data_IF_821987946005
#
_entry.id   IF_821987946005
#
_cell.length_a   1.000
_cell.length_b   1.000
_cell.length_c   1.000
_cell.angle_alpha   90.00
_cell.angle_beta   90.00
_cell.angle_gamma   90.00
#
_symmetry.space_group_name_H-M   'P 1'
#
loop_
_entity.id
_entity.type
_entity.pdbx_description
1 polymer ?
#
# COMPACT_ATOMS: atom_id res chain seq x y z
N UNK A 1 -13.75 0.92 -4.31
CA UNK A 1 -12.68 0.30 -3.93
C UNK A 1 -12.74 -0.76 -3.01
N UNK A 2 -11.80 -2.07 -2.56
CA UNK A 2 -12.83 -3.11 -2.02
C UNK A 2 -12.97 -2.64 -0.71
N UNK A 3 -11.88 -1.81 0.09
CA UNK A 3 -12.28 -1.02 1.27
C UNK A 3 -13.03 -0.09 1.62
N UNK A 4 -13.89 0.57 0.65
CA UNK A 4 -15.09 0.70 0.62
C UNK A 4 -16.40 0.41 0.75
N UNK A 5 -16.00 -1.08 -0.14
CA UNK A 5 -17.21 -2.07 0.24
C UNK A 5 -17.57 -2.69 1.40
N UNK A 6 -16.35 -3.05 2.23
CA UNK A 6 -16.15 -3.26 3.59
C UNK A 6 -16.62 -2.38 4.61
N UNK A 7 -16.52 -1.20 4.35
CA UNK A 7 -16.67 -0.25 5.30
C UNK A 7 -18.20 -0.20 5.60
N UNK A 8 -18.81 -0.20 4.20
CA UNK A 8 -20.32 -0.19 3.88
C UNK A 8 -21.20 -1.26 4.54
N UNK A 9 -20.42 -2.37 4.65
CA UNK A 9 -21.02 -3.38 5.11
C UNK A 9 -20.69 -3.50 6.75
N UNK A 10 -20.26 -1.95 6.97
CA UNK A 10 -20.26 -2.57 8.56
C UNK A 10 -18.86 -2.61 9.37
N UNK A 11 -18.09 -3.16 8.46
CA UNK A 11 -16.27 -3.44 9.00
C UNK A 11 -15.61 -2.04 9.09
N UNK A 12 -15.58 -2.19 10.89
CA UNK A 12 -14.36 -1.46 11.00
C UNK A 12 -13.35 -1.33 10.32
N UNK A 13 -12.37 -0.22 10.37
CA UNK A 13 -11.55 0.37 9.31
C UNK A 13 -10.43 -0.52 10.01
N UNK A 14 -10.19 0.33 10.70
CA UNK A 14 -8.74 -0.82 11.67
C UNK A 14 -8.70 -2.15 12.07
N UNK A 15 -10.27 -2.76 11.85
CA UNK A 15 -10.33 -4.37 11.35
C UNK A 15 -9.81 -4.75 9.97
N UNK A 16 -9.48 -3.79 9.10
CA UNK A 16 -9.09 -4.46 7.85
C UNK A 16 -7.72 -4.41 7.64
N UNK A 17 -7.22 -5.90 7.31
CA UNK A 17 -5.92 -5.70 6.98
C UNK A 17 -5.48 -5.81 5.33
N UNK A 18 -5.23 -5.12 4.84
CA UNK A 18 -4.15 -4.89 3.55
C UNK A 18 -3.31 -5.94 3.48
N UNK A 19 -3.40 -6.86 2.70
CA UNK A 19 -1.78 -8.08 2.82
C UNK A 19 -1.65 -7.90 1.10
N UNK A 20 0.09 -7.70 0.74
CA UNK A 20 -0.16 -7.27 -0.08
C UNK A 20 1.77 -8.57 -0.36
N UNK A 21 2.11 -8.75 -1.42
CA UNK A 21 3.09 -9.83 -1.17
C UNK A 21 4.59 -8.34 -2.19
N UNK A 22 3.86 -7.69 -3.06
CA UNK A 22 4.63 -6.42 -4.09
C UNK A 22 3.89 -5.61 -3.63
N UNK A 23 4.55 -4.34 -3.23
CA UNK A 23 3.60 -3.04 -3.19
C UNK A 23 4.69 -1.79 -3.58
N UNK A 24 4.06 -0.86 -4.43
CA UNK A 24 4.71 0.48 -4.84
C UNK A 24 4.50 1.37 -3.44
N UNK A 25 5.75 2.23 -3.41
CA UNK A 25 6.31 3.33 -2.21
C UNK A 25 4.85 4.18 -2.22
N UNK A 26 4.37 4.67 -3.75
CA UNK A 26 3.07 5.48 -4.03
C UNK A 26 1.86 4.79 -3.16
N UNK A 27 1.90 3.42 -4.07
CA UNK A 27 0.67 2.99 -3.76
C UNK A 27 0.13 2.60 -1.97
N UNK A 28 1.36 2.63 -1.15
CA UNK A 28 1.13 1.93 0.62
C UNK A 28 1.00 3.57 0.50
N UNK A 29 1.63 4.51 0.38
CA UNK A 29 1.00 6.17 0.93
C UNK A 29 -0.08 6.34 0.35
N UNK A 30 -0.69 6.21 -0.96
CA UNK A 30 -1.94 6.73 -0.96
C UNK A 30 -3.06 5.86 -0.08
N UNK A 31 -2.69 4.60 0.28
CA UNK A 31 -3.59 3.46 1.33
C UNK A 31 -3.79 4.57 3.14
N UNK A 32 -2.34 4.45 3.52
CA UNK A 32 -2.21 4.84 4.75
C UNK A 32 -2.58 6.81 4.76
N UNK A 33 -3.08 7.18 3.30
CA UNK A 33 -3.72 8.83 3.87
C UNK A 33 -5.26 8.73 3.40
N UNK A 34 -5.64 7.77 2.83
CA UNK A 34 -6.95 7.19 2.77
C UNK A 34 -7.14 6.49 3.85
N UNK A 35 -6.79 5.98 4.21
CA UNK A 35 -7.57 4.99 5.36
C UNK A 35 -6.31 4.81 6.59
N UNK A 36 -6.30 6.12 7.31
CA UNK A 36 -5.17 5.95 8.23
C UNK A 36 -5.00 4.76 9.37
N UNK A 37 -6.85 4.05 9.67
CA UNK A 37 -6.39 3.22 10.93
C UNK A 37 -6.46 1.79 9.91
N UNK A 38 -6.02 1.58 8.64
CA UNK A 38 -6.02 0.33 8.43
C UNK A 38 -4.73 0.18 7.74
N UNK A 39 -4.26 -0.77 8.19
CA UNK A 39 -2.99 -1.96 8.55
C UNK A 39 -2.82 -2.30 6.99
N UNK A 40 -1.80 -1.88 6.94
CA UNK A 40 -1.07 -2.28 5.67
C UNK A 40 0.40 -3.37 5.35
N UNK A 41 -0.12 -4.53 5.49
CA UNK A 41 1.07 -5.80 5.61
C UNK A 41 1.40 -6.00 4.07
N UNK A 42 2.82 -5.98 3.72
CA UNK A 42 3.72 -6.53 1.95
C UNK A 42 4.91 -7.37 2.64
N UNK A 43 5.43 -8.22 1.61
CA UNK A 43 6.49 -8.68 1.52
C UNK A 43 7.46 -7.87 1.29
N UNK A 44 7.40 -7.08 0.18
CA UNK A 44 8.07 -6.16 -0.63
C UNK A 44 7.59 -4.65 -1.30
N UNK A 45 8.22 -3.62 -0.96
CA UNK A 45 8.44 -2.50 -1.41
C UNK A 45 8.92 -2.60 -2.91
N UNK A 46 8.42 -2.45 -4.05
CA UNK A 46 9.27 -2.70 -5.16
C UNK A 46 9.89 -0.98 -5.42
N UNK A 47 10.97 -0.28 -5.55
CA UNK A 47 11.27 1.20 -6.24
C UNK A 47 10.60 1.32 -7.31
N UNK A 48 9.95 2.20 -7.25
CA UNK A 48 9.51 3.07 -8.87
C UNK A 48 11.00 3.05 -9.54
N UNK A 49 10.71 2.67 -10.74
CA UNK A 49 11.72 2.49 -11.50
C UNK A 49 11.59 4.41 -12.22
N UNK A 50 12.65 4.99 -11.51
CA UNK A 50 13.13 6.51 -11.61
C UNK A 50 13.88 6.56 -13.00
N UNK A 51 13.60 7.36 -13.83
CA UNK A 51 14.42 7.54 -14.87
C UNK A 51 15.92 8.43 -14.53
N UNK A 52 16.91 8.15 -13.93
CA UNK A 52 18.00 8.28 -12.88
C UNK A 52 18.80 7.94 -12.22
N UNK A 53 18.02 6.14 -11.77
CA UNK A 53 19.09 5.17 -10.84
C UNK A 53 19.64 4.16 -11.78
N UNK A 54 20.64 4.76 -12.49
CA UNK A 54 21.31 3.91 -12.90
C UNK A 54 22.40 3.71 -12.22
N UNK A 55 22.53 1.92 -11.28
CA UNK A 55 23.30 1.80 -10.06
C UNK A 55 24.71 2.03 -10.90
N UNK A 56 25.73 2.93 -10.95
CA UNK A 56 27.13 2.65 -11.18
C UNK A 56 27.43 1.49 -10.61
N UNK A 57 27.42 -0.05 -11.74
CA UNK A 57 28.40 -0.74 -11.39
C UNK A 57 30.07 -0.08 -11.27
N UNK A 58 30.43 -0.68 -9.70
CA UNK A 58 31.54 -0.48 -9.41
C UNK A 58 32.31 -2.04 -9.84
#
# INVERSE_FOLDING_TARGET
MAVQVLKARGVPEDHILFLNIIASPEGVNNFATKFPRLKVVTAFIDQVWSPGFCPKHS
#
